data_IF_710698711348
#
_entry.id   IF_710698711348
#
_cell.length_a   1.000
_cell.length_b   1.000
_cell.length_c   1.000
_cell.angle_alpha   90.00
_cell.angle_beta   90.00
_cell.angle_gamma   90.00
#
_symmetry.space_group_name_H-M   'P 1'
#
loop_
_entity.id
_entity.type
_entity.pdbx_description
1 polymer ?
#
# COMPACT_ATOMS: atom_id res chain seq x y z
N UNK A 1 2.45 6.50 4.54
CA UNK A 1 1.42 5.36 3.84
C UNK A 1 0.50 5.45 2.99
N UNK A 2 -0.05 5.72 1.43
CA UNK A 2 -0.80 6.32 0.98
C UNK A 2 -1.91 5.13 0.31
N UNK A 3 -3.78 5.47 -0.19
CA UNK A 3 -4.38 4.05 -1.03
C UNK A 3 -3.41 3.60 -1.48
N UNK A 4 -2.43 4.38 -2.71
CA UNK A 4 -1.68 3.44 -3.65
C UNK A 4 -1.16 2.66 -3.21
N UNK A 5 -0.11 2.96 -2.32
CA UNK A 5 0.62 1.47 -2.17
C UNK A 5 -0.07 0.54 -1.42
N UNK A 6 -0.69 1.55 -0.36
CA UNK A 6 -1.82 0.25 -0.01
C UNK A 6 -1.86 -1.27 -1.01
N UNK A 7 -3.16 -0.53 -1.60
CA UNK A 7 -3.56 -1.34 -2.86
C UNK A 7 -2.53 -2.46 -3.37
N UNK A 8 -1.18 -1.46 -3.51
CA UNK A 8 0.31 -2.63 -3.95
C UNK A 8 0.63 -3.59 -3.33
N UNK A 9 0.69 -3.31 -1.76
CA UNK A 9 0.49 -4.15 -0.96
C UNK A 9 -0.53 -5.40 -0.60
N UNK A 10 -1.94 -5.02 -0.49
CA UNK A 10 -2.89 -5.81 -1.35
C UNK A 10 -2.56 -7.04 -1.81
N UNK A 11 -2.17 -6.28 -3.05
CA UNK A 11 -2.03 -7.03 -4.70
C UNK A 11 -0.66 -8.35 -4.02
N UNK A 12 0.51 -7.20 -3.88
CA UNK A 12 1.53 -8.31 -3.40
C UNK A 12 1.32 -9.69 -2.11
N UNK A 13 0.05 -9.30 -1.20
CA UNK A 13 -0.14 -10.62 -0.12
C UNK A 13 -0.98 -11.48 -0.64
N UNK A 14 -2.01 -10.94 -1.00
CA UNK A 14 -3.28 -11.75 -1.64
C UNK A 14 -3.01 -11.99 -3.19
N UNK A 15 -2.12 -11.70 -3.76
CA UNK A 15 -2.24 -11.76 -5.24
C UNK A 15 -3.51 -11.70 -6.21
N UNK A 16 -3.02 -11.34 -7.61
CA UNK A 16 -4.46 -10.11 -8.26
C UNK A 16 -5.44 -11.19 -8.40
N UNK A 17 -5.10 -12.26 -8.77
CA UNK A 17 -5.98 -13.72 -9.04
C UNK A 17 -5.88 -14.47 -7.37
N UNK A 18 -6.43 -13.98 -6.42
CA UNK A 18 -6.67 -14.85 -5.33
C UNK A 18 -7.31 -16.10 -5.48
N UNK A 19 -7.18 -17.44 -5.64
CA UNK A 19 -7.77 -18.11 -5.37
C UNK A 19 -9.21 -18.34 -4.37
N UNK A 20 -8.60 -17.89 -3.12
CA UNK A 20 -9.54 -18.17 -2.12
C UNK A 20 -10.70 -17.02 -1.74
N UNK A 21 -11.62 -17.89 -1.36
CA UNK A 21 -12.68 -16.39 -1.41
C UNK A 21 -12.18 -15.36 -0.60
N UNK A 22 -11.79 -15.71 0.90
CA UNK A 22 -11.26 -14.78 1.77
C UNK A 22 -10.65 -13.78 1.17
N UNK A 23 -9.50 -14.15 0.47
CA UNK A 23 -8.58 -13.50 -0.37
C UNK A 23 -8.85 -12.27 -1.41
N UNK A 24 -10.35 -13.06 -2.20
CA UNK A 24 -10.92 -12.31 -3.05
C UNK A 24 -11.59 -11.31 -2.67
N UNK A 25 -11.99 -11.25 -1.59
CA UNK A 25 -12.88 -10.23 -0.47
C UNK A 25 -12.00 -9.35 -0.01
N UNK A 26 -10.81 -9.77 0.23
CA UNK A 26 -10.29 -8.71 1.16
C UNK A 26 -9.47 -7.84 0.10
N UNK A 27 -9.25 -8.42 -1.27
CA UNK A 27 -8.49 -7.87 -1.80
C UNK A 27 -9.48 -6.87 -2.51
N UNK A 28 -10.63 -6.92 -2.85
CA UNK A 28 -11.95 -6.03 -3.17
C UNK A 28 -12.00 -4.90 -1.95
N UNK A 29 -11.64 -5.15 -0.85
CA UNK A 29 -11.56 -4.13 0.11
C UNK A 29 -10.08 -2.97 -0.23
N UNK A 30 -9.17 -3.55 -0.64
CA UNK A 30 -7.99 -2.93 -1.06
C UNK A 30 -8.62 -2.07 -1.74
N UNK A 31 -9.17 -2.89 -3.36
CA UNK A 31 -9.34 -1.75 -4.35
C UNK A 31 -10.56 -0.53 -4.26
N UNK A 32 -11.44 -0.70 -3.30
CA UNK A 32 -12.63 0.25 -2.59
C UNK A 32 -11.99 1.28 -1.65
N UNK A 33 -10.87 1.27 -1.26
CA UNK A 33 -9.93 2.14 -0.16
C UNK A 33 -10.09 4.01 -1.05
N UNK A 34 -10.18 4.14 -2.07
CA UNK A 34 -10.03 5.51 -3.13
C UNK A 34 -11.44 5.87 -2.60
N UNK A 35 -12.49 5.07 -2.73
CA UNK A 35 -14.25 5.30 -2.69
C UNK A 35 -14.47 5.33 -1.52
N UNK A 36 -14.09 4.68 -0.49
CA UNK A 36 -14.62 4.13 1.10
C UNK A 36 -14.66 5.66 1.88
N UNK A 37 -15.32 5.89 2.87
CA UNK A 37 -14.72 6.29 3.98
C UNK A 37 -14.60 5.59 5.08
N UNK A 38 -13.73 6.18 6.03
CA UNK A 38 -13.19 5.64 7.41
C UNK A 38 -14.09 4.17 7.90
N UNK A 39 -15.37 5.01 8.39
CA UNK A 39 -16.33 4.13 9.39
C UNK A 39 -16.73 3.03 8.52
N UNK A 40 -16.98 3.00 7.12
CA UNK A 40 -17.87 1.94 6.10
C UNK A 40 -16.78 1.00 5.97
N UNK A 41 -15.26 1.51 5.99
CA UNK A 41 -14.27 0.55 5.58
C UNK A 41 -13.94 -0.35 7.15
N UNK A 42 -13.96 0.17 8.19
CA UNK A 42 -14.00 -0.57 8.93
C UNK A 42 -14.95 -1.49 9.94
N UNK A 43 -16.64 -0.94 9.53
CA UNK A 43 -17.46 -1.99 9.58
C UNK A 43 -17.25 -3.37 8.33
N UNK A 44 -17.01 -3.41 7.25
CA UNK A 44 -16.62 -4.16 6.70
C UNK A 44 -15.80 -4.60 6.95
N UNK A 45 -14.32 -3.84 6.74
CA UNK A 45 -13.20 -5.20 7.41
C UNK A 45 -13.35 -6.05 8.76
N UNK A 46 -14.29 -5.80 9.63
CA UNK A 46 -15.13 -6.56 10.89
C UNK A 46 -15.92 -7.31 10.37
N UNK A 47 -16.74 -7.05 9.72
CA UNK A 47 -17.74 -8.07 8.76
C UNK A 47 -17.07 -9.33 8.28
N UNK A 48 -16.08 -9.05 7.40
CA UNK A 48 -15.21 -9.56 6.42
C UNK A 48 -14.42 -10.51 7.84
N UNK A 49 -13.72 -10.32 8.85
CA UNK A 49 -12.88 -10.87 9.76
C UNK A 49 -14.07 -11.64 10.48
N UNK A 50 -15.64 -11.44 10.76
CA UNK A 50 -16.35 -12.51 11.24
C UNK A 50 -16.68 -13.99 10.61
N UNK A 51 -16.96 -12.84 9.02
CA UNK A 51 -17.31 -14.24 8.18
C UNK A 51 -16.52 -15.36 7.41
N UNK A 52 -14.72 -14.73 8.12
CA UNK A 52 -13.62 -15.47 7.33
C UNK A 52 -12.76 -16.17 8.53
N UNK A 53 -13.52 -15.94 10.06
CA UNK A 53 -13.15 -16.08 11.15
C UNK A 53 -12.01 -17.62 11.52
N UNK A 54 -12.92 -18.50 10.94
CA UNK A 54 -12.74 -19.85 11.06
C UNK A 54 -11.40 -20.01 9.51
N UNK A 55 -11.22 -19.86 8.53
CA UNK A 55 -10.58 -19.83 7.63
C UNK A 55 -9.05 -19.17 8.02
N UNK A 56 -9.54 -18.07 8.87
CA UNK A 56 -8.44 -16.97 9.41
C UNK A 56 -7.35 -17.31 10.26
N UNK A 57 -8.36 -18.39 11.10
CA UNK A 57 -7.34 -18.39 12.43
C UNK A 57 -6.76 -20.49 12.37
N UNK A 58 -6.91 -20.95 10.64
CA UNK A 58 -6.51 -22.04 10.76
C UNK A 58 -5.14 -22.50 10.80
N UNK A 59 -4.90 -23.19 11.80
CA UNK A 59 -2.96 -23.69 11.82
C UNK A 59 -2.78 -24.82 10.88
N UNK A 60 -1.59 -24.45 10.77
CA UNK A 60 -0.38 -25.48 10.39
C UNK A 60 -0.32 -26.57 10.62
N UNK A 61 -1.11 -28.33 9.99
CA UNK A 61 -1.02 -29.72 10.79
C UNK A 61 0.58 -30.45 10.94
N UNK A 62 1.46 -29.04 10.41
CA UNK A 62 2.79 -29.81 10.67
C UNK A 62 3.61 -28.91 12.10
N UNK A 63 2.87 -27.74 11.95
CA UNK A 63 3.07 -26.98 12.84
C UNK A 63 2.03 -25.91 13.86
N UNK A 64 1.84 -26.63 14.96
CA UNK A 64 0.64 -25.36 15.31
C UNK A 64 0.87 -24.19 15.82
N UNK A 65 2.32 -23.81 15.82
CA UNK A 65 2.60 -22.51 16.14
C UNK A 65 2.53 -21.59 14.81
N UNK A 66 2.60 -22.20 13.82
CA UNK A 66 2.51 -21.35 12.94
C UNK A 66 0.79 -21.41 12.07
N UNK A 67 0.31 -20.13 11.49
CA UNK A 67 -0.95 -20.01 11.18
C UNK A 67 -0.82 -20.14 8.87
N UNK A 68 -1.65 -21.29 9.04
CA UNK A 68 -1.60 -21.75 7.50
C UNK A 68 -1.93 -20.85 6.70
N UNK A 69 -2.73 -19.43 6.17
CA UNK A 69 -2.65 -18.40 5.41
C UNK A 69 -2.02 -17.23 6.52
N UNK A 70 -0.54 -17.32 6.19
CA UNK A 70 0.53 -15.98 6.71
C UNK A 70 0.27 -15.27 5.79
N UNK A 71 0.30 -15.18 4.36
CA UNK A 71 0.22 -13.97 3.84
C UNK A 71 -1.10 -13.37 3.35
N UNK A 72 -2.95 -14.12 4.11
CA UNK A 72 -3.81 -13.31 3.99
C UNK A 72 -3.81 -12.29 5.57
N UNK A 73 -3.26 -13.26 6.44
CA UNK A 73 -3.41 -12.77 7.91
C UNK A 73 -2.46 -11.09 8.12
N UNK A 74 -1.51 -11.23 7.18
CA UNK A 74 -0.39 -9.92 7.49
C UNK A 74 -0.85 -8.88 6.30
N UNK A 75 -1.53 -9.65 5.22
CA UNK A 75 -2.97 -8.21 4.40
C UNK A 75 -3.74 -7.55 5.25
N UNK A 76 -4.26 -8.73 5.88
CA UNK A 76 -5.44 -8.11 7.29
C UNK A 76 -4.49 -6.64 8.56
N UNK A 77 -3.75 -7.25 9.19
CA UNK A 77 -3.04 -6.87 9.82
C UNK A 77 -2.17 -5.61 9.60
N UNK A 78 -1.78 -5.87 8.25
CA UNK A 78 -1.14 -4.47 7.57
C UNK A 78 -2.29 -3.38 7.28
N UNK A 79 -3.49 -3.71 6.94
CA UNK A 79 -4.51 -2.76 6.77
C UNK A 79 -5.15 -2.23 7.72
N UNK A 80 -5.63 -3.25 8.60
CA UNK A 80 -5.91 -2.50 9.73
C UNK A 80 -5.04 -1.91 10.92
N UNK A 81 -3.86 -2.07 10.97
CA UNK A 81 -2.85 -0.96 11.59
C UNK A 81 -3.11 0.28 10.54
N UNK A 82 -3.12 0.32 9.23
CA UNK A 82 -2.52 1.57 8.60
C UNK A 82 -4.19 2.23 8.37
N UNK A 83 -5.13 2.22 8.69
CA UNK A 83 -6.58 2.44 8.36
C UNK A 83 -6.37 3.80 9.24
N UNK A 84 -6.23 3.88 10.10
CA UNK A 84 -6.89 6.03 10.83
C UNK A 84 -5.53 6.72 9.91
N UNK A 85 -4.42 6.09 9.27
CA UNK A 85 -3.44 6.82 8.56
C UNK A 85 -3.60 7.33 7.53
N UNK A 86 -4.12 6.68 6.89
CA UNK A 86 -4.90 6.56 5.39
C UNK A 86 -6.29 7.65 5.42
N UNK A 87 -6.87 7.62 6.36
CA UNK A 87 -8.15 8.38 6.49
C UNK A 87 -7.62 9.83 7.10
N UNK A 88 -6.33 9.50 7.10
CA UNK A 88 -6.02 11.66 7.68
C UNK A 88 -6.64 12.75 7.46
N UNK A 89 -7.01 12.96 5.84
CA UNK A 89 -8.14 14.02 4.92
C UNK A 89 -9.52 14.33 5.88
N UNK A 90 -9.53 12.58 6.07
CA UNK A 90 -11.02 12.89 6.66
C UNK A 90 -11.65 13.32 8.20
N UNK A 91 -10.28 13.13 8.63
CA UNK A 91 -10.56 13.58 9.71
C UNK A 91 -10.20 14.61 10.20
N UNK A 92 -9.32 15.74 9.67
CA UNK A 92 -8.53 17.10 9.73
C UNK A 92 -8.99 17.80 8.36
N UNK A 93 -10.06 18.00 7.79
CA UNK A 93 -10.79 18.53 6.68
C UNK A 93 -10.10 20.50 6.71
N UNK A 94 -9.65 20.46 7.62
CA UNK A 94 -8.75 22.53 7.54
C UNK A 94 -7.30 22.15 7.16
N UNK A 95 -6.82 21.22 6.92
CA UNK A 95 -5.20 20.64 6.68
C UNK A 95 -5.62 21.07 4.79
N UNK A 96 -6.71 20.34 4.29
CA UNK A 96 -6.25 20.66 2.92
C UNK A 96 -5.13 19.44 2.32
N UNK A 97 -5.56 18.29 2.97
CA UNK A 97 -4.89 17.60 2.49
C UNK A 97 -5.46 16.75 1.19
N UNK A 98 -4.33 17.27 0.37
CA UNK A 98 -5.53 16.00 -0.87
C UNK A 98 -5.44 14.52 -0.70
N UNK A 99 -6.77 13.95 -1.23
CA UNK A 99 -6.62 12.59 -1.25
C UNK A 99 -5.84 12.25 -2.29
N UNK A 100 -5.53 12.51 -3.31
CA UNK A 100 -4.98 11.75 -4.32
C UNK A 100 -3.29 11.95 -4.30
N UNK A 101 -2.13 10.98 -4.78
CA UNK A 101 -1.31 10.99 -4.49
C UNK A 101 -0.78 11.46 -6.08
N UNK A 102 -1.42 12.47 -6.66
CA UNK A 102 -1.37 13.23 -8.12
C UNK A 102 0.25 14.07 -7.95
N UNK A 103 -0.27 14.80 -7.06
CA UNK A 103 0.87 16.10 -7.03
C UNK A 103 2.90 14.86 -6.47
N UNK A 104 2.70 13.94 -5.89
CA UNK A 104 3.66 13.10 -4.97
C UNK A 104 4.36 12.92 -6.49
N UNK A 105 3.18 11.64 -7.11
CA UNK A 105 3.59 11.03 -8.15
C UNK A 105 4.06 12.27 -9.47
N UNK A 106 3.65 13.30 -9.40
CA UNK A 106 4.34 14.04 -10.99
C UNK A 106 5.47 14.45 -9.96
N UNK A 107 5.72 14.88 -8.31
CA UNK A 107 7.21 15.50 -8.24
C UNK A 107 8.10 14.22 -8.14
N UNK A 108 7.99 12.90 -8.13
CA UNK A 108 8.86 11.43 -8.47
C UNK A 108 8.96 11.73 -9.66
N UNK A 109 8.44 11.35 -10.42
CA UNK A 109 8.35 11.85 -12.23
C UNK A 109 9.15 12.84 -12.33
N UNK A 110 9.57 13.73 -11.50
CA UNK A 110 10.31 14.90 -12.57
C UNK A 110 12.04 14.16 -11.79
N UNK A 111 11.84 14.17 -10.71
CA UNK A 111 12.61 13.61 -10.34
C UNK A 111 13.46 12.36 -10.48
N UNK A 112 12.90 11.52 -10.61
CA UNK A 112 13.45 10.23 -11.73
C UNK A 112 13.98 10.80 -13.37
N UNK A 113 13.32 11.77 -13.81
CA UNK A 113 13.46 12.37 -14.96
C UNK A 113 14.76 12.75 -14.96
N UNK A 114 15.22 13.52 -13.81
CA UNK A 114 16.68 14.01 -13.59
C UNK A 114 17.48 12.98 -13.16
N UNK A 115 17.28 12.34 -12.63
CA UNK A 115 18.15 10.87 -11.98
C UNK A 115 18.36 9.82 -12.85
N UNK A 116 17.40 9.68 -14.08
CA UNK A 116 17.86 9.31 -15.03
C UNK A 116 18.89 9.28 -15.70
N UNK A 117 19.35 10.98 -16.63
CA UNK A 117 20.63 10.85 -16.65
C UNK A 117 22.02 10.77 -15.86
N UNK A 118 21.65 10.74 -14.82
CA UNK A 118 23.14 10.29 -13.48
C UNK A 118 22.85 8.82 -13.59
N UNK A 119 22.08 7.63 -14.19
CA UNK A 119 22.21 6.47 -13.80
C UNK A 119 23.84 5.84 -14.40
N UNK A 120 24.37 5.60 -13.49
CA UNK A 120 25.56 4.35 -13.78
C UNK A 120 27.06 5.84 -13.91
N UNK A 121 26.42 7.41 -13.21
CA UNK A 121 27.90 7.52 -12.70
C UNK A 121 28.84 7.34 -11.50
N UNK A 122 29.94 7.47 -11.34
CA UNK A 122 30.23 7.21 -10.72
C UNK A 122 30.96 8.56 -10.34
N UNK A 123 31.35 8.62 -8.67
CA UNK A 123 32.23 9.75 -8.55
C UNK A 123 32.89 10.62 -8.65
N UNK A 124 33.81 9.74 -9.64
CA UNK A 124 35.37 10.11 -10.54
C UNK A 124 34.37 11.05 -11.86
N UNK A 125 33.26 10.58 -12.16
CA UNK A 125 33.13 11.22 -13.53
C UNK A 125 32.07 12.51 -13.11
N UNK A 126 31.26 12.80 -11.96
CA UNK A 126 30.43 13.51 -11.68
C UNK A 126 31.55 14.52 -10.89
N UNK A 127 32.60 14.34 -10.52
CA UNK A 127 33.73 15.87 -10.70
C UNK A 127 33.87 16.53 -11.94
N UNK A 128 34.25 15.42 -12.95
CA UNK A 128 34.22 16.17 -14.34
C UNK A 128 32.95 17.14 -15.09
N UNK A 129 32.01 16.69 -14.43
CA UNK A 129 30.77 17.52 -15.17
C UNK A 129 29.67 18.30 -14.27
N UNK A 130 30.15 18.58 -12.87
CA UNK A 130 29.69 19.54 -11.60
C UNK A 130 29.93 21.26 -12.92
N UNK A 131 30.65 21.34 -14.30
CA UNK A 131 30.25 23.01 -14.46
C UNK A 131 29.28 23.23 -15.82
N UNK A 132 28.72 22.35 -15.99
CA UNK A 132 27.55 21.73 -17.16
C UNK A 132 25.84 22.10 -16.22
N UNK A 133 25.89 22.19 -15.73
CA UNK A 133 24.35 22.18 -14.89
C UNK A 133 23.87 22.84 -14.32
N UNK A 134 24.71 23.89 -14.02
CA UNK A 134 24.29 25.62 -13.51
C UNK A 134 23.49 26.57 -14.57
N UNK A 135 23.04 25.80 -15.80
CA UNK A 135 21.89 27.19 -16.89
C UNK A 135 20.86 26.51 -17.47
N UNK A 136 19.90 26.36 -16.53
CA UNK A 136 18.46 26.61 -17.11
C UNK A 136 17.93 27.28 -15.82
#
# INVERSE_FOLDING_TARGET
>A
MCHFHQIGRGIFYLTKSSKSESGKELLSLYNSLKHQMLETLQQTLSQWLNKHKEYFNERSENNLRCFKHKRLRSAYWRLKRSINYLFTYQRYPELDVAHTTNLVESFFRQMNAKLVSHQGLTDEQDAVRGCCLFNI
#
